data_IF_768727603135
#
_entry.id   IF_768727603135
#
_cell.length_a   1.000
_cell.length_b   1.000
_cell.length_c   1.000
_cell.angle_alpha   90.00
_cell.angle_beta   90.00
_cell.angle_gamma   90.00
#
_symmetry.space_group_name_H-M   'P 1'
#
loop_
_entity.id
_entity.type
_entity.pdbx_description
1 polymer ?
#
# COMPACT_ATOMS: atom_id res chain seq x y z
N UNK A 1 -16.35 5.83 5.02
CA UNK A 1 -15.85 5.29 6.56
C UNK A 1 -16.70 5.16 7.47
N UNK A 2 -16.46 6.55 8.31
CA UNK A 2 -17.64 6.46 9.95
C UNK A 2 -19.23 6.53 9.44
N UNK A 3 -19.80 7.27 8.27
CA UNK A 3 -20.99 7.46 8.38
C UNK A 3 -21.67 6.00 7.94
N UNK A 4 -21.01 4.77 7.43
CA UNK A 4 -21.10 3.18 7.12
C UNK A 4 -21.14 2.22 7.71
N UNK A 5 -19.99 2.82 9.09
CA UNK A 5 -19.50 1.61 10.00
C UNK A 5 -18.48 1.38 9.63
N UNK A 6 -17.38 1.42 8.31
CA UNK A 6 -16.20 1.17 7.69
C UNK A 6 -15.29 1.36 8.30
N UNK A 7 -13.81 0.01 7.81
CA UNK A 7 -12.48 0.66 8.11
C UNK A 7 -12.18 0.87 6.85
N UNK A 8 -11.11 1.84 6.51
CA UNK A 8 -10.37 2.13 4.62
C UNK A 8 -9.50 0.88 4.91
N UNK A 9 -9.07 0.47 3.66
CA UNK A 9 -8.13 0.22 2.75
C UNK A 9 -7.63 1.10 1.51
N UNK A 10 -6.56 1.01 2.04
CA UNK A 10 -5.90 2.41 0.88
C UNK A 10 -5.20 1.93 0.08
N UNK A 11 -5.08 2.14 -1.17
CA UNK A 11 -4.08 1.90 -2.12
C UNK A 11 -2.82 3.13 -2.50
N UNK A 12 -1.52 2.55 -2.22
CA UNK A 12 -0.60 3.78 -1.93
C UNK A 12 -0.45 3.78 -3.57
N UNK A 13 0.07 4.90 -4.51
CA UNK A 13 0.56 4.85 -5.53
C UNK A 13 1.99 4.65 -5.88
N UNK A 14 2.33 2.91 -6.25
CA UNK A 14 4.25 2.73 -6.36
C UNK A 14 3.89 2.55 -8.08
N UNK A 15 3.51 2.69 -8.82
CA UNK A 15 3.51 3.34 -9.70
C UNK A 15 4.35 3.86 -10.54
N UNK A 16 3.47 5.23 -10.57
CA UNK A 16 4.31 6.33 -11.21
C UNK A 16 4.58 7.35 -10.03
N UNK A 17 4.10 7.10 -8.86
CA UNK A 17 4.87 7.58 -7.52
C UNK A 17 5.80 7.25 -6.78
N UNK A 18 6.98 8.05 -5.44
CA UNK A 18 7.76 7.84 -5.41
C UNK A 18 7.74 6.75 -3.61
N UNK A 19 8.69 5.73 -3.30
CA UNK A 19 8.21 5.11 -2.11
C UNK A 19 8.28 6.74 -1.06
N UNK A 20 8.15 7.89 -0.93
CA UNK A 20 8.67 8.55 -0.21
C UNK A 20 6.91 9.18 0.03
N UNK A 21 6.31 9.41 -1.02
CA UNK A 21 5.17 9.82 -1.23
C UNK A 21 4.51 8.82 -0.13
N UNK A 22 4.74 7.54 -0.69
CA UNK A 22 3.43 6.47 -0.55
C UNK A 22 3.87 6.45 1.51
N UNK A 23 5.27 6.99 1.56
CA UNK A 23 5.31 6.87 3.50
C UNK A 23 4.62 8.34 3.56
N UNK A 24 4.83 9.21 3.13
CA UNK A 24 4.12 10.56 3.36
C UNK A 24 3.00 10.34 3.79
N UNK A 25 2.34 9.68 3.01
CA UNK A 25 0.57 9.47 3.06
C UNK A 25 0.45 8.42 3.68
N UNK A 26 1.33 7.99 4.35
CA UNK A 26 1.02 6.95 5.48
C UNK A 26 1.16 8.03 7.10
N UNK A 27 2.22 8.49 7.24
CA UNK A 27 2.02 9.70 7.65
C UNK A 27 0.93 11.00 8.06
N UNK A 28 0.59 11.20 6.84
CA UNK A 28 -0.49 11.76 6.71
C UNK A 28 -1.63 11.49 7.57
N UNK A 29 -2.48 9.99 7.28
CA UNK A 29 -3.22 9.60 7.69
C UNK A 29 -2.81 9.18 9.18
N UNK A 30 -1.61 9.05 9.53
CA UNK A 30 -1.32 7.98 11.01
C UNK A 30 -0.54 8.62 12.07
N UNK A 31 0.22 9.62 11.39
CA UNK A 31 1.16 10.68 12.07
C UNK A 31 0.74 11.50 13.06
N UNK A 32 1.21 11.94 14.25
CA UNK A 32 1.03 12.77 15.27
C UNK A 32 1.19 13.88 14.63
N UNK A 33 0.05 14.81 15.02
CA UNK A 33 0.42 16.33 14.67
C UNK A 33 1.63 17.25 15.21
N UNK A 34 2.41 16.71 16.02
CA UNK A 34 3.82 17.21 15.57
C UNK A 34 4.39 16.70 14.82
N UNK A 35 4.58 15.61 13.62
CA UNK A 35 4.69 15.61 12.34
C UNK A 35 4.63 16.06 11.30
N UNK A 36 5.17 16.23 9.89
CA UNK A 36 5.69 16.72 8.98
C UNK A 36 3.82 16.87 8.27
N UNK A 37 3.41 15.66 8.30
CA UNK A 37 2.72 15.57 7.35
C UNK A 37 1.06 15.11 8.42
N UNK A 38 1.23 14.95 9.50
CA UNK A 38 0.31 15.26 10.73
C UNK A 38 -0.16 16.68 10.79
N UNK A 39 1.06 17.47 10.95
CA UNK A 39 0.72 18.69 10.86
C UNK A 39 -0.65 19.25 10.25
N UNK A 40 0.07 19.10 8.31
CA UNK A 40 -0.83 19.05 7.32
C UNK A 40 -2.22 18.70 7.43
N UNK A 41 -2.07 17.24 8.07
CA UNK A 41 -3.84 17.00 8.33
C UNK A 41 -4.20 17.65 8.90
N UNK A 42 -4.04 18.03 10.41
CA UNK A 42 -4.43 19.06 11.18
C UNK A 42 -4.84 20.33 10.63
N UNK A 43 -4.02 20.80 9.95
CA UNK A 43 -4.49 22.28 9.38
C UNK A 43 -5.48 22.31 8.08
N UNK A 44 -5.62 20.76 7.23
CA UNK A 44 -6.77 20.10 6.62
C UNK A 44 -7.96 20.49 7.64
N UNK A 45 -7.79 20.40 8.93
CA UNK A 45 -9.28 20.06 9.77
C UNK A 45 -9.08 18.96 10.25
N UNK A 46 -8.34 18.20 10.33
CA UNK A 46 -8.52 16.83 11.09
C UNK A 46 -6.93 16.52 12.17
N UNK A 47 -7.13 16.79 12.98
CA UNK A 47 -6.39 17.16 14.17
C UNK A 47 -6.44 15.14 14.31
N UNK A 48 -7.26 14.70 14.71
CA UNK A 48 -6.84 13.31 15.20
C UNK A 48 -6.26 12.34 13.82
N UNK A 49 -5.35 11.24 14.26
CA UNK A 49 -5.11 10.57 13.11
C UNK A 49 -6.33 9.34 12.65
N UNK A 50 -6.33 9.29 11.37
CA UNK A 50 -7.19 8.56 10.95
C UNK A 50 -7.08 7.11 11.22
N UNK A 51 -6.00 6.79 11.58
CA UNK A 51 -5.35 5.08 11.97
C UNK A 51 -5.95 4.18 10.96
N UNK A 52 -5.69 4.46 9.73
CA UNK A 52 -5.85 3.49 8.84
C UNK A 52 -5.27 2.05 8.86
N UNK A 53 -5.63 1.34 9.03
CA UNK A 53 -5.23 -0.30 9.13
C UNK A 53 -4.67 -1.11 7.89
N UNK A 54 -5.44 -1.16 7.00
CA UNK A 54 -5.00 -1.55 5.81
C UNK A 54 -4.65 -0.81 4.63
N UNK A 55 -3.09 -1.13 3.79
CA UNK A 55 -2.52 -0.61 3.13
C UNK A 55 -2.42 -1.47 1.96
N UNK A 56 -2.60 -1.21 0.62
CA UNK A 56 -2.49 -2.16 -0.86
C UNK A 56 -0.95 -1.11 -1.06
N UNK A 57 0.07 -1.58 -1.23
CA UNK A 57 1.85 -1.35 -1.49
C UNK A 57 1.80 -1.35 -2.98
N UNK A 58 0.82 -0.42 -3.37
CA UNK A 58 0.64 -0.52 -4.98
C UNK A 58 -0.40 -1.37 -6.05
N UNK A 59 -0.77 -1.14 -6.98
CA UNK A 59 -2.49 -2.07 -7.72
C UNK A 59 -1.25 -2.70 -9.10
N UNK A 60 -1.64 -4.08 -9.42
CA UNK A 60 -1.79 -5.03 -10.65
C UNK A 60 -0.82 -4.13 -11.04
N UNK A 61 0.79 -4.68 -10.56
CA UNK A 61 2.06 -4.20 -11.21
C UNK A 61 2.80 -4.67 -12.07
N UNK A 62 1.63 -5.73 -11.97
CA UNK A 62 2.69 -6.67 -13.53
C UNK A 62 1.90 -6.94 -14.93
N UNK A 63 0.61 -6.02 -14.60
CA UNK A 63 -0.27 -6.07 -16.04
C UNK A 63 0.18 -4.83 -17.03
N UNK A 64 -0.12 -4.58 -18.23
CA UNK A 64 0.84 -3.94 -19.40
C UNK A 64 -0.27 -2.77 -19.72
N UNK A 65 -0.94 -3.03 -18.94
CA UNK A 65 -2.26 -1.80 -18.97
C UNK A 65 -2.22 -0.76 -17.86
N UNK A 66 -1.50 -0.96 -17.11
CA UNK A 66 -1.10 -0.52 -15.09
C UNK A 66 0.08 0.64 -15.75
N UNK A 67 -0.48 1.84 -15.94
CA UNK A 67 0.00 3.19 -15.60
C UNK A 67 1.52 2.92 -14.23
N UNK A 68 2.87 2.73 -15.18
CA UNK A 68 4.15 2.51 -14.26
C UNK A 68 4.03 0.80 -13.79
N UNK A 69 3.24 0.06 -14.77
CA UNK A 69 3.80 -1.66 -14.75
C UNK A 69 5.49 -1.91 -14.43
N UNK A 70 5.97 -2.39 -14.12
CA UNK A 70 7.23 -2.88 -13.93
C UNK A 70 7.66 -4.62 -14.24
N UNK A 71 8.86 -4.70 -14.32
CA UNK A 71 9.49 -6.59 -13.92
C UNK A 71 9.05 -6.60 -12.41
N UNK A 72 8.71 -8.10 -12.22
CA UNK A 72 8.47 -8.10 -11.04
C UNK A 72 9.30 -8.05 -10.17
N UNK A 73 10.74 -8.04 -10.49
CA UNK A 73 12.20 -7.32 -9.44
C UNK A 73 12.54 -6.20 -9.02
N UNK A 74 11.53 -5.25 -9.58
CA UNK A 74 11.97 -4.10 -9.50
C UNK A 74 10.71 -3.73 -8.74
N UNK A 75 9.44 -4.29 -8.54
CA UNK A 75 8.53 -3.95 -7.68
C UNK A 75 8.40 -4.58 -6.60
N UNK A 76 9.28 -5.63 -6.55
CA UNK A 76 9.87 -6.84 -4.84
C UNK A 76 10.75 -5.52 -4.62
N UNK A 77 11.68 -5.03 -5.18
CA UNK A 77 12.63 -4.10 -4.55
C UNK A 77 12.20 -2.56 -4.05
N UNK A 78 11.04 -2.12 -5.05
CA UNK A 78 10.29 -0.87 -4.56
C UNK A 78 9.57 -1.19 -3.37
N UNK A 79 8.60 -2.39 -3.53
CA UNK A 79 7.71 -3.17 -2.59
C UNK A 79 8.07 -3.06 -0.87
N UNK A 80 9.08 -3.22 -0.51
CA UNK A 80 10.02 -3.92 0.55
C UNK A 80 10.80 -2.81 0.95
N UNK A 81 11.14 -1.42 0.18
CA UNK A 81 11.54 -0.47 0.22
C UNK A 81 10.50 0.84 0.35
N UNK A 82 9.44 0.82 0.21
CA UNK A 82 7.95 0.80 0.87
C UNK A 82 7.57 0.77 2.00
N UNK A 83 7.20 -0.95 2.40
CA UNK A 83 7.14 -1.31 3.11
C UNK A 83 8.29 -1.10 4.54
N UNK A 84 9.20 -1.01 4.34
CA UNK A 84 10.10 -0.25 5.33
C UNK A 84 10.41 0.57 5.72
N UNK A 85 10.01 1.50 4.70
CA UNK A 85 9.53 3.44 4.94
C UNK A 85 7.99 3.00 6.11
N UNK A 86 6.90 2.61 5.52
CA UNK A 86 5.68 2.65 6.17
C UNK A 86 5.71 1.90 7.33
N UNK A 87 6.35 0.85 8.06
CA UNK A 87 6.41 0.59 8.85
C UNK A 87 7.44 1.33 10.44
N UNK A 88 8.44 2.07 9.58
CA UNK A 88 9.36 2.50 10.77
C UNK A 88 8.27 3.57 10.83
N UNK A 89 7.36 4.24 9.83
CA UNK A 89 6.51 5.64 10.59
C UNK A 89 5.44 4.99 11.00
N UNK A 90 4.81 3.87 10.61
CA UNK A 90 3.49 3.14 11.97
C UNK A 90 3.81 1.65 11.66
N UNK A 91 4.42 1.44 12.95
CA UNK A 91 4.53 -0.57 12.47
C UNK A 91 3.07 -1.12 12.65
N UNK A 92 2.01 -0.66 12.97
CA UNK A 92 0.72 -1.18 13.05
C UNK A 92 0.14 -1.37 11.83
N UNK A 93 0.14 -1.04 10.96
CA UNK A 93 0.01 -0.76 9.47
C UNK A 93 -0.34 -2.59 9.14
N UNK A 94 -0.81 -2.89 8.13
CA UNK A 94 -1.55 -4.26 7.19
C UNK A 94 -1.06 -3.92 5.93
N UNK A 95 -0.05 -4.41 5.80
CA UNK A 95 0.13 -3.91 4.13
C UNK A 95 0.09 -5.43 3.61
N UNK A 96 -0.80 -5.11 2.09
CA UNK A 96 -0.86 -5.86 1.49
C UNK A 96 -0.15 -6.08 -0.09
N UNK A 97 0.60 -6.76 -0.49
CA UNK A 97 1.66 -6.84 -1.18
C UNK A 97 0.45 -7.58 -3.29
N UNK A 98 0.68 -7.27 -3.94
CA UNK A 98 0.38 -7.31 -5.19
C UNK A 98 0.34 -8.51 -5.64
N UNK A 99 -0.73 -9.72 -5.87
CA UNK A 99 -0.67 -10.56 -6.67
C UNK A 99 -1.03 -10.74 -7.50
N UNK A 100 -1.12 -11.85 -8.55
CA UNK A 100 -1.45 -12.27 -10.04
C UNK A 100 -1.76 -13.66 -9.78
N UNK A 101 -2.97 -13.94 -9.26
CA UNK A 101 -3.21 -15.31 -9.81
C UNK A 101 -3.39 -16.03 -11.21
N UNK A 102 -2.84 -16.69 -11.20
CA UNK A 102 -2.65 -17.36 -12.98
C UNK A 102 -1.30 -17.52 -13.51
N UNK A 103 -0.21 -16.23 -12.73
CA UNK A 103 0.25 -16.25 -13.14
C UNK A 103 2.20 -16.97 -12.36
N UNK A 104 3.34 -16.70 -12.43
CA UNK A 104 4.44 -17.23 -11.43
C UNK A 104 4.44 -15.64 -10.40
N UNK A 105 3.59 -14.54 -10.54
CA UNK A 105 3.86 -13.32 -9.64
C UNK A 105 3.60 -13.90 -7.98
N UNK A 106 2.79 -14.51 -8.10
CA UNK A 106 2.28 -14.54 -6.41
C UNK A 106 3.48 -15.35 -5.48
N UNK A 107 3.56 -16.47 -6.26
CA UNK A 107 4.92 -17.19 -5.89
C UNK A 107 6.20 -16.58 -5.77
N UNK A 108 6.65 -15.29 -6.47
CA UNK A 108 7.83 -14.35 -6.76
C UNK A 108 7.53 -13.44 -5.56
N UNK A 109 6.47 -12.90 -5.19
CA UNK A 109 6.15 -12.19 -4.45
C UNK A 109 6.25 -12.59 -3.16
N UNK A 110 5.78 -13.77 -3.03
CA UNK A 110 6.12 -14.57 -1.33
C UNK A 110 7.65 -14.89 -1.17
N UNK A 111 8.33 -15.38 -1.97
CA UNK A 111 9.73 -15.48 -1.67
C UNK A 111 10.64 -14.81 -1.47
N UNK A 112 10.37 -13.80 -1.95
CA UNK A 112 11.34 -12.03 -1.90
C UNK A 112 10.78 -11.42 -0.90
N UNK A 113 9.24 -11.10 -0.63
CA UNK A 113 8.79 -9.83 0.21
C UNK A 113 7.69 -10.43 1.33
N UNK A 114 7.89 -11.89 0.92
CA UNK A 114 7.32 -12.67 2.57
C UNK A 114 7.22 -11.42 3.67
N UNK A 115 8.73 -11.18 4.38
CA UNK A 115 8.79 -10.32 5.62
C UNK A 115 8.37 -9.15 5.48
N UNK A 116 8.17 -8.34 4.26
CA UNK A 116 7.40 -6.90 4.30
C UNK A 116 5.79 -7.35 3.55
N UNK A 117 5.36 -7.90 4.06
CA UNK A 117 3.49 -8.01 3.98
C UNK A 117 2.95 -8.37 5.00
N UNK A 118 1.95 -8.65 5.04
CA UNK A 118 1.32 -9.21 5.52
C UNK A 118 0.29 -9.76 5.10
N UNK A 119 -0.19 -9.39 4.42
CA UNK A 119 -1.60 -9.97 3.02
C UNK A 119 -1.12 -10.04 1.51
N UNK A 120 -1.46 -10.53 0.35
CA UNK A 120 -1.28 -10.72 -0.71
C UNK A 120 -2.90 -10.60 -1.33
N UNK A 121 -2.72 -9.77 -2.60
CA UNK A 121 -4.12 -9.97 -3.02
C UNK A 121 -4.24 -10.37 -4.19
N UNK A 122 -5.17 -11.21 -4.73
CA UNK A 122 -5.83 -11.90 -5.79
C UNK A 122 -7.03 -11.21 -6.82
N UNK A 123 -7.32 -11.20 -7.59
CA UNK A 123 -8.32 -10.50 -8.50
C UNK A 123 -8.61 -11.36 -9.82
N UNK A 124 -10.03 -12.56 -8.90
CA UNK A 124 -9.92 -13.68 -10.34
C UNK A 124 -11.56 -12.75 -10.34
N UNK A 125 -11.56 -12.75 -11.80
CA UNK A 125 -13.09 -12.72 -12.35
C UNK A 125 -13.36 -13.38 -13.13
N UNK A 126 -14.94 -14.16 -12.70
CA UNK A 126 -15.91 -14.90 -13.54
C UNK A 126 -16.68 -14.42 -14.38
N UNK A 127 -16.88 -14.99 -15.55
CA UNK A 127 -18.41 -14.36 -16.19
C UNK A 127 -19.14 -15.49 -16.23
N UNK A 128 -20.06 -15.48 -15.92
CA UNK A 128 -21.57 -16.45 -16.05
C UNK A 128 -21.65 -16.82 -17.40
N UNK A 129 -21.34 -18.13 -17.71
CA UNK A 129 -21.99 -18.81 -18.75
C UNK A 129 -22.99 -18.82 -19.00
#
# INVERSE_FOLDING_TARGET
MKIIDSEPFIAVNLGLGSVEDAVAEVEYCNGDTTTLEGKKRKLNGAADPFKVKYWAVGNEMFGSWQLGFMPIADYQAKHNRAAAGIWKTDSTTQLIGVGDIGTNWSRRMMNVCGDYMNLLSEHPVFERR
#
